data_IF_412446372930
#
_entry.id   IF_412446372930
#
_cell.length_a   1.000
_cell.length_b   1.000
_cell.length_c   1.000
_cell.angle_alpha   90.00
_cell.angle_beta   90.00
_cell.angle_gamma   90.00
#
_symmetry.space_group_name_H-M   'P 1'
#
loop_
_entity.id
_entity.type
_entity.pdbx_description
1 polymer ?
#
# COMPACT_ATOMS: atom_id res chain seq x y z
N UNK A 1 -42.69 -27.41 43.49
CA UNK A 1 -42.66 -27.03 42.36
C UNK A 1 -41.26 -25.65 42.05
N UNK A 2 -42.00 -24.89 43.36
CA UNK A 2 -41.24 -23.12 43.04
C UNK A 2 -39.77 -23.30 43.44
N UNK A 3 -39.59 -23.92 44.38
CA UNK A 3 -38.20 -24.42 45.36
C UNK A 3 -36.93 -24.37 44.53
N UNK A 4 -37.13 -25.01 43.27
CA UNK A 4 -36.46 -25.62 42.04
C UNK A 4 -36.16 -24.68 41.55
N UNK A 5 -36.59 -24.28 41.17
CA UNK A 5 -36.99 -22.80 39.82
C UNK A 5 -36.15 -21.63 40.58
N UNK A 6 -36.41 -21.27 41.95
CA UNK A 6 -35.09 -20.26 42.53
C UNK A 6 -33.70 -20.47 42.47
N UNK A 7 -33.23 -21.51 42.72
CA UNK A 7 -31.78 -21.78 43.22
C UNK A 7 -30.89 -21.87 41.49
N UNK A 8 -32.08 -22.26 40.61
CA UNK A 8 -31.51 -22.21 38.63
C UNK A 8 -31.41 -20.67 38.93
N UNK A 9 -32.35 -19.91 39.01
CA UNK A 9 -32.37 -18.53 38.52
C UNK A 9 -30.79 -17.93 39.27
N UNK A 10 -31.02 -18.24 40.40
CA UNK A 10 -29.72 -17.34 41.37
C UNK A 10 -28.63 -17.84 40.43
N UNK A 11 -28.29 -19.39 40.66
CA UNK A 11 -26.99 -19.56 39.94
C UNK A 11 -26.66 -19.08 39.00
N UNK A 12 -27.60 -19.06 37.66
CA UNK A 12 -27.57 -17.93 36.61
C UNK A 12 -26.79 -16.44 36.88
N UNK A 13 -27.45 -16.05 37.76
CA UNK A 13 -26.94 -15.01 38.02
C UNK A 13 -25.80 -14.75 38.67
N UNK A 14 -25.03 -15.72 39.73
CA UNK A 14 -23.71 -15.38 40.34
C UNK A 14 -22.95 -15.89 39.28
N UNK A 15 -23.23 -16.62 38.08
CA UNK A 15 -22.29 -17.07 36.95
C UNK A 15 -22.13 -15.79 36.04
N UNK A 16 -22.96 -15.31 35.85
CA UNK A 16 -23.09 -13.95 34.96
C UNK A 16 -22.46 -12.61 35.62
N UNK A 17 -22.22 -12.45 36.89
CA UNK A 17 -21.90 -11.98 37.46
C UNK A 17 -20.53 -12.31 37.67
N UNK A 18 -19.55 -12.99 38.32
CA UNK A 18 -18.48 -13.44 38.15
C UNK A 18 -17.95 -13.69 36.47
N UNK A 19 -18.45 -13.87 35.89
CA UNK A 19 -18.31 -13.77 34.32
C UNK A 19 -17.50 -12.03 34.19
N UNK A 20 -18.82 -11.23 34.40
CA UNK A 20 -18.50 -9.85 34.25
C UNK A 20 -17.29 -9.49 35.18
N UNK A 21 -17.05 -10.13 36.30
CA UNK A 21 -15.43 -9.31 37.27
C UNK A 21 -14.95 -9.83 36.67
N UNK A 22 -14.46 -11.42 36.25
CA UNK A 22 -13.36 -12.00 35.34
C UNK A 22 -12.79 -11.07 34.09
N UNK A 23 -13.85 -10.56 33.42
CA UNK A 23 -13.12 -9.98 32.21
C UNK A 23 -13.08 -8.30 32.37
N UNK A 24 -13.67 -7.92 33.73
CA UNK A 24 -13.49 -6.63 33.70
C UNK A 24 -12.14 -6.30 34.50
N UNK A 25 -11.60 -7.73 35.27
CA UNK A 25 -10.07 -7.22 35.74
C UNK A 25 -9.01 -7.37 34.35
N UNK A 26 -9.27 -8.05 33.43
CA UNK A 26 -8.72 -8.16 32.34
C UNK A 26 -8.52 -6.74 31.62
N UNK A 27 -9.24 -6.05 31.36
CA UNK A 27 -9.73 -4.70 30.50
C UNK A 27 -9.29 -3.95 31.42
N UNK A 28 -8.77 -3.83 32.68
CA UNK A 28 -8.34 -2.99 33.77
C UNK A 28 -6.85 -2.67 33.88
N UNK A 29 -5.91 -2.65 33.01
CA UNK A 29 -4.62 -2.33 32.52
C UNK A 29 -4.74 -1.25 32.91
N UNK A 30 -4.15 -0.18 33.64
CA UNK A 30 -4.11 0.75 33.67
C UNK A 30 -3.00 1.63 32.96
N UNK A 31 -3.48 2.64 32.43
CA UNK A 31 -2.39 3.09 31.41
C UNK A 31 -1.00 3.86 32.40
N UNK A 32 0.12 2.67 33.06
CA UNK A 32 0.87 3.16 33.54
C UNK A 32 1.60 4.36 32.65
N UNK A 33 1.50 5.96 33.08
CA UNK A 33 1.82 6.91 32.83
C UNK A 33 3.34 6.69 33.26
N UNK A 34 3.91 6.60 31.75
CA UNK A 34 5.24 6.40 31.32
C UNK A 34 5.87 8.16 31.49
N UNK A 35 6.29 8.50 32.85
CA UNK A 35 7.32 10.27 32.45
C UNK A 35 8.08 9.88 31.08
N UNK A 36 7.63 10.83 29.91
CA UNK A 36 8.24 10.87 28.98
C UNK A 36 9.52 11.78 29.32
N UNK A 37 10.92 10.99 29.65
CA UNK A 37 11.95 11.23 30.27
C UNK A 37 12.70 11.51 28.88
N UNK A 38 13.10 12.79 28.60
CA UNK A 38 13.22 13.09 26.83
C UNK A 38 14.33 12.37 26.60
N UNK A 39 14.30 11.30 25.69
CA UNK A 39 14.56 10.81 24.98
C UNK A 39 15.66 11.32 24.34
N UNK A 40 16.70 11.09 24.04
CA UNK A 40 17.27 12.22 22.48
C UNK A 40 16.70 11.68 21.25
N UNK A 41 16.44 12.53 20.51
CA UNK A 41 15.66 12.60 19.17
C UNK A 41 16.10 11.21 18.44
N UNK A 42 14.79 10.22 18.14
CA UNK A 42 16.05 8.88 16.98
C UNK A 42 15.87 10.07 15.62
N UNK A 43 16.82 9.87 15.29
CA UNK A 43 16.42 10.64 13.78
C UNK A 43 15.63 10.09 13.39
N UNK A 44 14.80 10.98 12.76
CA UNK A 44 13.78 10.24 11.52
C UNK A 44 14.41 9.37 10.43
N UNK A 45 13.88 8.64 10.35
CA UNK A 45 14.49 7.57 9.09
C UNK A 45 14.97 8.65 7.38
N UNK A 46 15.67 9.19 7.44
CA UNK A 46 16.43 10.11 6.42
C UNK A 46 15.97 8.74 5.04
N UNK A 47 15.86 8.94 4.07
CA UNK A 47 16.20 8.24 3.24
C UNK A 47 17.09 8.01 2.77
N UNK A 48 17.04 6.77 3.23
CA UNK A 48 18.72 6.05 3.11
C UNK A 48 18.49 5.64 1.37
N UNK A 49 20.05 6.56 1.35
CA UNK A 49 20.10 6.06 -0.43
C UNK A 49 20.40 4.65 -0.40
N UNK A 50 19.48 4.55 -1.55
CA UNK A 50 19.48 3.25 -2.04
C UNK A 50 21.04 2.50 -2.55
N UNK A 51 21.55 1.80 -1.54
CA UNK A 51 23.08 1.28 -1.82
C UNK A 51 22.88 0.40 -2.70
N UNK A 52 22.30 0.80 -4.17
CA UNK A 52 22.47 -0.26 -5.17
C UNK A 52 23.82 0.36 -6.08
N UNK A 53 24.49 -1.09 -6.93
CA UNK A 53 25.36 -0.77 -7.81
C UNK A 53 25.12 0.17 -9.03
N UNK A 54 25.49 0.66 -10.03
CA UNK A 54 25.04 1.01 -10.88
C UNK A 54 23.84 0.17 -11.70
N UNK A 55 22.60 0.67 -12.00
CA UNK A 55 21.43 -0.25 -12.33
C UNK A 55 20.62 -0.57 -11.61
N UNK A 56 21.40 -0.83 -10.15
CA UNK A 56 20.49 -1.76 -9.31
C UNK A 56 19.71 -0.43 -8.15
N UNK A 57 18.35 -0.98 -8.05
CA UNK A 57 18.02 -0.22 -6.72
C UNK A 57 16.93 -0.92 -5.77
N UNK A 58 17.79 -0.91 -4.99
CA UNK A 58 16.85 -1.80 -3.93
C UNK A 58 15.81 -1.28 -2.80
N UNK A 59 14.75 -1.82 -2.22
CA UNK A 59 13.40 -0.84 -2.13
C UNK A 59 13.28 -1.64 -0.30
N UNK A 60 13.06 -1.46 0.44
CA UNK A 60 12.91 -1.57 1.93
C UNK A 60 11.06 -1.55 1.58
N UNK A 61 10.50 -2.64 2.31
CA UNK A 61 9.31 -2.66 2.69
C UNK A 61 8.78 -1.72 3.62
N UNK A 62 7.12 -0.66 3.25
CA UNK A 62 6.73 0.26 4.18
C UNK A 62 6.23 -0.83 5.49
N UNK A 63 5.24 -0.18 6.49
CA UNK A 63 4.59 -0.61 7.68
C UNK A 63 3.60 -1.97 6.86
N UNK A 64 2.89 -1.91 5.54
CA UNK A 64 1.96 -2.57 4.97
C UNK A 64 2.62 -3.46 4.24
N UNK A 65 4.15 -3.69 4.14
CA UNK A 65 5.07 -4.95 3.61
C UNK A 65 4.57 -4.02 1.86
N UNK A 66 4.49 -3.08 1.52
CA UNK A 66 4.58 -2.52 0.27
C UNK A 66 5.89 -1.70 -0.25
N UNK A 67 6.53 -2.31 -1.35
CA UNK A 67 7.34 -1.58 -2.07
C UNK A 67 6.73 -0.18 -2.73
N UNK A 68 7.78 0.93 -2.19
CA UNK A 68 7.18 1.89 -2.80
C UNK A 68 8.71 2.75 -3.58
N UNK A 69 8.34 3.66 -4.75
CA UNK A 69 9.10 3.97 -5.29
C UNK A 69 8.59 5.44 -5.72
N UNK A 70 9.82 6.53 -6.13
CA UNK A 70 9.42 7.63 -6.86
C UNK A 70 9.61 7.20 -8.32
N UNK A 71 8.52 7.79 -9.09
CA UNK A 71 9.22 7.49 -11.18
C UNK A 71 8.96 8.80 -11.63
N UNK A 72 9.88 9.25 -11.92
CA UNK A 72 9.81 10.31 -13.10
C UNK A 72 9.46 10.17 -14.28
N UNK A 73 8.13 10.72 -14.69
CA UNK A 73 7.66 11.11 -15.24
C UNK A 73 7.58 12.43 -16.58
N UNK A 74 8.10 12.95 -17.47
CA UNK A 74 8.24 14.03 -17.89
C UNK A 74 8.25 15.53 -16.90
N UNK A 75 9.60 14.49 -15.80
CA UNK A 75 9.96 15.84 -14.84
C UNK A 75 9.14 15.72 -13.48
N UNK A 76 7.75 14.82 -13.47
CA UNK A 76 7.09 15.03 -12.61
C UNK A 76 7.40 13.47 -11.71
N UNK A 77 7.42 13.61 -10.57
CA UNK A 77 7.86 12.84 -9.52
C UNK A 77 6.54 11.62 -8.90
N UNK A 78 5.84 10.72 -9.51
CA UNK A 78 4.67 10.26 -9.15
C UNK A 78 5.30 9.30 -7.86
N UNK A 79 4.42 8.99 -6.93
CA UNK A 79 5.14 8.10 -5.69
C UNK A 79 4.24 7.08 -5.80
N UNK A 80 4.61 5.53 -6.31
CA UNK A 80 4.20 4.76 -6.63
C UNK A 80 4.51 3.17 -6.09
N UNK A 81 3.34 2.38 -6.18
CA UNK A 81 3.81 0.92 -5.60
C UNK A 81 4.11 0.32 -6.57
N UNK A 82 5.71 -0.68 -6.48
CA UNK A 82 5.86 -1.58 -7.64
C UNK A 82 4.80 -2.46 -7.12
N UNK A 83 4.42 -3.33 -7.84
CA UNK A 83 3.08 -4.02 -8.24
C UNK A 83 3.05 -5.21 -9.29
N UNK A 84 3.84 -6.12 -8.82
CA UNK A 84 4.02 -7.23 -10.27
C UNK A 84 2.77 -8.44 -9.84
N UNK A 85 1.79 -7.94 -9.59
CA UNK A 85 0.30 -8.67 -9.89
C UNK A 85 -0.16 -7.63 -11.31
N UNK A 86 -0.04 -5.90 -11.15
CA UNK A 86 -0.55 -5.61 -12.22
C UNK A 86 0.40 -5.45 -13.39
N UNK A 87 -0.75 -5.65 -14.52
CA UNK A 87 -0.64 -5.89 -15.72
C UNK A 87 0.27 -5.04 -16.20
N UNK A 88 -0.60 -3.64 -15.99
CA UNK A 88 -0.08 -2.46 -16.64
C UNK A 88 0.70 -1.49 -15.33
N UNK A 89 0.94 -0.28 -15.66
CA UNK A 89 1.41 0.43 -15.07
C UNK A 89 -0.15 1.33 -14.74
N UNK A 90 -0.76 1.71 -13.82
CA UNK A 90 -1.86 2.19 -13.19
C UNK A 90 -1.50 3.31 -12.61
N UNK A 91 -2.33 4.54 -13.46
CA UNK A 91 -2.28 5.99 -12.77
C UNK A 91 -3.54 6.25 -12.03
N UNK A 92 -3.59 6.94 -10.77
CA UNK A 92 -4.63 7.48 -9.90
C UNK A 92 -4.60 8.46 -11.40
N UNK A 93 -6.38 9.11 -11.11
CA UNK A 93 -6.61 10.31 -12.15
C UNK A 93 -5.69 11.64 -12.15
N UNK A 94 -5.64 11.74 -10.75
CA UNK A 94 -4.96 12.91 -9.89
C UNK A 94 -3.22 12.84 -10.90
N UNK A 95 -2.35 11.61 -10.73
CA UNK A 95 -1.09 11.62 -11.30
C UNK A 95 -1.36 11.81 -12.69
N UNK A 96 -2.18 11.10 -13.16
CA UNK A 96 -2.44 11.41 -14.95
C UNK A 96 -2.37 12.89 -14.82
N UNK A 97 -3.12 13.42 -14.37
CA UNK A 97 -3.86 15.06 -14.25
C UNK A 97 -2.48 15.86 -14.02
N UNK A 98 -1.66 15.14 -13.10
CA UNK A 98 -0.15 16.29 -12.96
C UNK A 98 0.77 15.93 -14.48
N UNK A 99 0.99 14.93 -14.99
CA UNK A 99 1.57 14.80 -16.01
C UNK A 99 1.34 15.22 -17.77
N UNK A 100 -0.04 16.00 -17.20
CA UNK A 100 -0.78 16.40 -17.89
C UNK A 100 -1.38 15.31 -19.59
N UNK A 101 -2.05 13.97 -18.83
CA UNK A 101 -2.50 13.01 -19.08
C UNK A 101 -3.75 12.75 -19.14
N UNK A 102 -4.76 13.79 -19.35
CA UNK A 102 -6.32 13.68 -19.33
C UNK A 102 -7.79 12.97 -19.83
N UNK A 103 -7.50 11.89 -20.11
CA UNK A 103 -8.25 11.09 -21.39
C UNK A 103 -10.05 11.44 -20.80
N UNK A 104 -10.22 11.61 -22.05
CA UNK A 104 -12.13 12.49 -22.14
C UNK A 104 -12.57 11.09 -21.43
N UNK A 105 -13.80 11.36 -21.01
CA UNK A 105 -14.68 10.34 -20.18
C UNK A 105 -15.11 8.92 -21.01
N UNK A 106 -15.12 9.30 -22.71
CA UNK A 106 -15.44 7.97 -23.30
C UNK A 106 -14.36 7.10 -23.72
N UNK A 107 -13.00 7.49 -23.18
CA UNK A 107 -11.75 7.22 -23.35
C UNK A 107 -11.72 5.91 -22.03
N UNK A 108 -12.57 6.00 -21.24
CA UNK A 108 -12.67 5.03 -20.42
C UNK A 108 -13.24 3.62 -20.23
N UNK A 109 -12.77 3.24 -21.46
CA UNK A 109 -13.86 1.97 -22.06
C UNK A 109 -12.62 0.46 -21.66
N UNK A 110 -11.69 0.30 -21.22
CA UNK A 110 -10.86 -0.87 -20.70
C UNK A 110 -11.28 -1.51 -19.59
N UNK A 111 -12.02 -2.66 -19.67
CA UNK A 111 -12.35 -3.40 -18.82
C UNK A 111 -11.08 -3.96 -17.58
N UNK A 112 -10.87 -3.45 -16.59
CA UNK A 112 -9.85 -3.92 -15.66
C UNK A 112 -10.36 -4.65 -14.64
N UNK A 113 -9.60 -5.83 -14.29
CA UNK A 113 -10.23 -6.36 -12.58
C UNK A 113 -9.15 -6.01 -11.66
N UNK A 114 -9.74 -5.31 -10.76
CA UNK A 114 -8.96 -4.45 -9.36
C UNK A 114 -9.31 -5.54 -8.17
N UNK A 115 -8.89 -5.02 -7.11
CA UNK A 115 -9.40 -5.35 -5.77
C UNK A 115 -10.67 -5.28 -5.81
N UNK A 116 -11.39 -4.50 -6.07
CA UNK A 116 -12.40 -3.94 -5.71
C UNK A 116 -13.61 -4.50 -6.75
N UNK A 117 -12.73 -5.19 -7.71
CA UNK A 117 -14.05 -6.03 -8.55
C UNK A 117 -13.91 -5.28 -10.17
N UNK A 118 -14.59 -5.46 -10.86
CA UNK A 118 -14.76 -4.97 -12.32
C UNK A 118 -14.44 -3.48 -12.32
N UNK A 119 -13.59 -2.62 -12.71
CA UNK A 119 -13.54 -1.54 -13.14
C UNK A 119 -13.68 -1.15 -14.86
N UNK A 120 -13.03 -0.15 -14.96
CA UNK A 120 -12.77 0.59 -16.34
C UNK A 120 -12.10 1.51 -16.01
N UNK A 121 -11.01 1.60 -17.02
CA UNK A 121 -9.79 3.13 -17.06
C UNK A 121 -9.46 2.93 -18.78
N UNK A 122 -8.88 4.46 -19.35
CA UNK A 122 -8.59 4.79 -20.31
C UNK A 122 -7.18 4.53 -20.34
N UNK A 123 -7.24 3.45 -21.51
CA UNK A 123 -5.35 2.59 -21.91
C UNK A 123 -4.61 4.49 -22.86
N UNK A 124 -3.79 4.31 -22.17
CA UNK A 124 -2.86 5.65 -22.62
C UNK A 124 -1.35 4.94 -22.84
N UNK A 125 -0.65 5.59 -23.46
CA UNK A 125 1.23 5.79 -23.65
C UNK A 125 2.19 6.37 -22.66
N UNK A 126 2.87 5.87 -22.14
CA UNK A 126 3.89 6.94 -21.34
C UNK A 126 4.97 6.39 -22.06
N UNK A 127 5.67 7.78 -22.99
CA UNK A 127 6.43 7.73 -23.58
C UNK A 127 8.24 7.49 -22.85
N UNK A 128 8.24 7.42 -22.01
CA UNK A 128 9.79 7.88 -20.85
C UNK A 128 8.84 7.49 -19.63
N UNK A 129 9.72 6.63 -18.90
CA UNK A 129 9.57 6.31 -17.42
C UNK A 129 11.36 6.26 -17.01
N UNK A 130 11.26 7.28 -15.79
CA UNK A 130 12.46 7.06 -15.02
C UNK A 130 12.43 7.16 -13.34
N UNK A 131 13.14 5.63 -13.31
CA UNK A 131 13.61 4.96 -12.02
C UNK A 131 14.83 5.14 -11.69
N UNK A 132 15.14 6.15 -11.22
CA UNK A 132 16.30 7.12 -10.83
C UNK A 132 17.09 7.24 -11.79
N UNK A 133 18.36 5.69 -12.25
CA UNK A 133 19.25 6.11 -12.95
C UNK A 133 18.69 4.92 -14.12
N UNK A 134 17.19 4.43 -14.12
CA UNK A 134 16.79 3.36 -15.37
C UNK A 134 16.03 3.64 -16.01
N UNK A 135 15.93 4.16 -17.87
CA UNK A 135 14.80 5.37 -18.28
C UNK A 135 13.94 3.62 -18.78
N UNK A 136 12.80 3.47 -19.07
CA UNK A 136 12.08 2.69 -19.48
C UNK A 136 10.82 3.29 -20.82
N UNK A 137 10.96 3.32 -22.14
CA UNK A 137 10.50 4.17 -23.19
C UNK A 137 9.20 3.07 -23.41
N UNK A 138 8.52 3.52 -24.13
CA UNK A 138 7.16 3.51 -24.39
C UNK A 138 6.25 2.45 -23.73
N UNK A 139 6.11 2.60 -22.41
CA UNK A 139 5.47 1.93 -21.56
C UNK A 139 3.68 1.97 -21.46
N UNK A 140 3.17 1.03 -22.00
CA UNK A 140 1.40 1.06 -21.76
C UNK A 140 1.10 1.13 -20.36
N UNK A 141 -0.19 1.95 -20.12
CA UNK A 141 -0.38 2.49 -18.67
C UNK A 141 -1.84 2.46 -18.81
N UNK A 142 -2.97 2.44 -18.10
CA UNK A 142 -3.80 2.84 -17.62
C UNK A 142 -4.19 4.22 -16.66
N UNK A 143 -5.18 4.73 -17.14
CA UNK A 143 -5.18 6.28 -16.15
C UNK A 143 -6.61 5.45 -15.10
N UNK A 144 -6.80 5.25 -13.82
CA UNK A 144 -7.86 4.84 -13.43
C UNK A 144 -9.26 6.15 -13.30
N UNK A 145 -10.31 5.92 -13.23
CA UNK A 145 -11.73 7.11 -12.81
C UNK A 145 -10.82 7.28 -11.39
N UNK A 146 -11.64 8.85 -11.35
CA UNK A 146 -11.72 9.44 -9.61
C UNK A 146 -12.05 8.47 -8.88
N UNK A 147 -11.19 8.53 -7.34
CA UNK A 147 -11.19 7.40 -6.34
C UNK A 147 -11.22 6.23 -6.53
N UNK A 148 -10.97 5.16 -8.08
CA UNK A 148 -10.85 3.95 -8.17
C UNK A 148 -9.68 3.59 -7.43
N UNK A 149 -8.53 4.22 -7.79
CA UNK A 149 -6.85 3.77 -6.67
C UNK A 149 -6.07 5.04 -6.09
N UNK A 150 -6.36 4.58 -5.20
CA UNK A 150 -5.40 5.20 -4.19
C UNK A 150 -4.14 6.23 -4.42
N UNK A 151 -2.99 4.86 -4.70
CA UNK A 151 -1.65 4.91 -4.99
C UNK A 151 -1.30 4.55 -6.38
N UNK A 152 -1.17 5.06 -6.86
CA UNK A 152 -0.37 4.56 -8.67
C UNK A 152 0.43 3.50 -8.22
N UNK A 153 0.46 2.65 -9.26
CA UNK A 153 1.00 0.82 -9.80
C UNK A 153 2.15 1.42 -10.46
N UNK A 154 3.53 0.77 -10.51
CA UNK A 154 4.39 0.54 -11.00
C UNK A 154 3.76 -1.00 -11.71
N UNK A 155 3.57 -1.62 -12.19
CA UNK A 155 2.78 -2.72 -12.97
C UNK A 155 4.06 -3.27 -13.84
N UNK A 156 3.80 -4.64 -14.22
CA UNK A 156 4.62 -5.29 -15.80
C UNK A 156 4.61 -4.99 -16.51
N UNK A 157 3.80 -3.90 -17.35
CA UNK A 157 4.30 -3.06 -18.51
C UNK A 157 5.59 -2.51 -18.68
N UNK A 158 5.68 -2.14 -17.38
CA UNK A 158 7.32 -1.19 -16.66
C UNK A 158 8.18 -2.66 -16.37
N UNK A 159 7.76 -2.99 -15.21
CA UNK A 159 8.78 -3.91 -14.66
C UNK A 159 9.88 -4.99 -15.70
N UNK A 160 8.72 -5.60 -16.83
CA UNK A 160 8.99 -6.37 -17.78
C UNK A 160 9.96 -5.91 -18.40
N UNK A 161 10.79 -4.83 -18.63
CA UNK A 161 11.85 -3.89 -19.44
C UNK A 161 13.07 -4.26 -18.76
N UNK A 162 13.14 -4.58 -17.13
CA UNK A 162 14.26 -4.77 -16.20
C UNK A 162 14.29 -6.07 -16.39
N UNK A 163 16.12 -6.23 -16.09
CA UNK A 163 16.61 -7.10 -16.25
C UNK A 163 16.29 -8.21 -15.26
N UNK A 164 15.85 -7.58 -14.29
CA UNK A 164 15.69 -8.37 -12.46
C UNK A 164 14.77 -7.67 -11.78
N UNK A 165 13.38 -8.35 -11.76
CA UNK A 165 12.76 -7.88 -10.13
C UNK A 165 12.37 -8.80 -9.18
N UNK A 166 13.25 -9.16 -8.05
CA UNK A 166 12.91 -10.10 -7.34
C UNK A 166 13.11 -9.71 -5.70
N UNK A 167 12.54 -10.51 -4.60
CA UNK A 167 13.15 -10.09 -3.40
C UNK A 167 13.78 -10.61 -3.04
N UNK A 168 14.66 -9.95 -2.26
CA UNK A 168 16.13 -10.43 -1.40
C UNK A 168 16.73 -10.27 -0.14
N UNK A 169 16.37 -11.06 0.44
CA UNK A 169 16.98 -10.64 2.24
C UNK A 169 15.85 -9.75 2.70
N UNK A 170 14.55 -9.62 2.27
CA UNK A 170 13.25 -8.94 2.34
C UNK A 170 13.45 -7.25 1.89
N UNK A 171 14.04 -7.31 0.92
CA UNK A 171 14.19 -6.17 0.41
C UNK A 171 14.05 -6.30 -0.97
N UNK A 172 12.57 -5.73 -2.10
CA UNK A 172 12.78 -5.76 -3.34
C UNK A 172 14.28 -4.64 -4.04
N UNK A 173 14.73 -6.06 -5.31
CA UNK A 173 15.59 -5.85 -5.64
C UNK A 173 15.16 -5.43 -7.68
N UNK A 174 15.56 -4.28 -7.78
CA UNK A 174 15.44 -3.79 -9.63
C UNK A 174 16.31 -4.25 -10.55
N UNK A 175 17.29 -4.07 -11.34
CA UNK A 175 18.08 -4.17 -11.94
C UNK A 175 17.46 -3.74 -13.30
N UNK A 176 18.30 -2.80 -13.96
CA UNK A 176 18.02 -3.18 -15.66
C UNK A 176 19.10 -3.64 -16.41
#
# INVERSE_FOLDING_TARGET
MFRSVFFSVAALAVMSYAASNYLAGRFNAQPQQVSVESAPATPEPQPQGNGGGYGEIQLAPDASGNYLTDVDIDGHLIHMIVDTGATYVSLTNEDANAIGINPAPTEYRYRTMTANGVGVAAKVNIPRLRLEQMEIYDVEAFVMPEGALHTSLLGMSALSHLAKVEISGGRLVLRQ
#
